data_IF_295294989313
#
_entry.id   IF_295294989313
#
_cell.length_a   1.000
_cell.length_b   1.000
_cell.length_c   1.000
_cell.angle_alpha   90.00
_cell.angle_beta   90.00
_cell.angle_gamma   90.00
#
_symmetry.space_group_name_H-M   'P 1'
#
loop_
_entity.id
_entity.type
_entity.pdbx_description
1 polymer ?
#
# COMPACT_ATOMS: atom_id res chain seq x y z
N UNK A 1 -45.37 -21.62 -19.42
CA UNK A 1 -43.78 -21.01 -19.83
C UNK A 1 -43.83 -20.06 -19.57
N UNK A 2 -44.35 -18.97 -20.34
CA UNK A 2 -44.03 -17.40 -19.98
C UNK A 2 -44.33 -17.03 -18.22
N UNK A 3 -44.38 -17.32 -17.51
CA UNK A 3 -44.56 -17.22 -16.05
C UNK A 3 -43.53 -17.68 -15.32
N UNK A 4 -42.74 -18.94 -15.81
CA UNK A 4 -41.67 -19.51 -15.78
C UNK A 4 -40.39 -18.64 -15.71
N UNK A 5 -40.36 -18.07 -16.96
CA UNK A 5 -39.40 -17.07 -17.58
C UNK A 5 -39.46 -15.44 -16.75
N UNK A 6 -40.53 -14.94 -16.25
CA UNK A 6 -40.63 -13.63 -15.58
C UNK A 6 -39.57 -14.24 -14.63
N UNK A 7 -40.24 -15.37 -13.76
CA UNK A 7 -40.07 -15.72 -12.19
C UNK A 7 -38.32 -15.43 -12.66
N UNK A 8 -37.78 -16.45 -13.55
CA UNK A 8 -35.95 -16.24 -13.69
C UNK A 8 -35.46 -14.87 -13.85
N UNK A 9 -35.87 -14.02 -14.64
CA UNK A 9 -35.60 -12.59 -14.59
C UNK A 9 -35.55 -12.30 -13.77
N UNK A 10 -37.06 -12.13 -12.92
CA UNK A 10 -36.83 -11.30 -11.75
C UNK A 10 -35.73 -12.01 -10.67
N UNK A 11 -35.19 -13.05 -10.95
CA UNK A 11 -34.05 -13.81 -9.65
C UNK A 11 -32.72 -13.23 -10.15
N UNK A 12 -32.50 -13.12 -11.25
CA UNK A 12 -31.52 -12.67 -11.65
C UNK A 12 -31.31 -10.93 -11.39
N UNK A 13 -32.06 -10.48 -11.71
CA UNK A 13 -32.35 -9.13 -10.93
C UNK A 13 -31.67 -8.74 -8.92
N UNK A 14 -32.19 -9.75 -8.68
CA UNK A 14 -31.82 -9.93 -7.20
C UNK A 14 -31.02 -10.44 -7.01
N UNK A 15 -30.12 -10.90 -7.41
CA UNK A 15 -28.44 -11.08 -7.68
C UNK A 15 -28.28 -9.83 -6.96
N UNK A 16 -27.67 -9.93 -5.84
CA UNK A 16 -26.72 -8.95 -5.23
C UNK A 16 -25.32 -8.90 -6.36
N UNK A 17 -25.50 -7.68 -7.35
CA UNK A 17 -24.37 -7.13 -8.05
C UNK A 17 -23.40 -7.02 -6.89
N UNK A 18 -22.74 -8.40 -7.01
CA UNK A 18 -21.34 -7.85 -5.68
C UNK A 18 -20.56 -6.92 -6.68
N UNK A 19 -20.63 -5.97 -6.10
CA UNK A 19 -19.85 -4.72 -6.44
C UNK A 19 -18.78 -5.05 -6.39
N UNK A 20 -17.60 -4.59 -7.53
CA UNK A 20 -16.38 -5.15 -8.02
C UNK A 20 -15.66 -4.27 -6.79
N UNK A 21 -14.89 -4.96 -6.06
CA UNK A 21 -14.30 -4.21 -4.73
C UNK A 21 -13.54 -3.01 -5.84
N UNK A 22 -14.66 -1.76 -5.42
CA UNK A 22 -13.83 -0.72 -5.45
C UNK A 22 -12.55 -0.52 -5.12
N UNK A 23 -11.28 -0.29 -5.86
CA UNK A 23 -9.96 0.12 -5.36
C UNK A 23 -10.13 1.26 -4.34
N UNK A 24 -9.63 0.89 -3.26
CA UNK A 24 -9.55 1.78 -2.14
C UNK A 24 -9.25 3.55 -2.50
N UNK A 25 -7.89 3.48 -3.00
CA UNK A 25 -7.25 4.15 -4.01
C UNK A 25 -7.90 5.22 -4.82
N UNK A 26 -8.84 4.63 -5.86
CA UNK A 26 -9.80 5.32 -6.36
C UNK A 26 -10.79 5.87 -5.74
N UNK A 27 -11.52 5.02 -4.68
CA UNK A 27 -12.47 5.87 -4.26
C UNK A 27 -12.03 7.18 -3.59
N UNK A 28 -10.85 6.93 -2.84
CA UNK A 28 -10.51 8.23 -2.27
C UNK A 28 -9.57 9.02 -2.67
N UNK A 29 -9.65 8.92 -3.57
CA UNK A 29 -8.99 10.07 -5.04
C UNK A 29 -9.26 11.49 -5.10
N UNK A 30 -8.82 12.43 -4.69
CA UNK A 30 -9.78 13.36 -4.34
C UNK A 30 -10.80 13.78 -2.96
N UNK A 31 -10.45 12.88 -2.38
CA UNK A 31 -11.25 13.24 -1.24
C UNK A 31 -10.13 14.33 -0.27
N UNK A 32 -10.64 15.06 0.42
CA UNK A 32 -9.69 16.21 1.08
C UNK A 32 -9.39 15.46 2.48
N UNK A 33 -10.18 14.82 3.68
CA UNK A 33 -9.57 14.34 4.72
C UNK A 33 -8.40 13.01 4.19
N UNK A 34 -8.15 12.64 2.90
CA UNK A 34 -7.06 12.03 2.17
C UNK A 34 -5.85 12.39 2.05
N UNK A 35 -4.89 12.29 2.35
CA UNK A 35 -3.19 12.57 1.31
C UNK A 35 -3.28 11.37 0.25
N UNK A 36 -3.50 11.90 -0.84
CA UNK A 36 -3.13 10.29 -1.97
C UNK A 36 -1.82 10.72 -2.30
N UNK A 37 -1.10 9.86 -3.07
CA UNK A 37 -0.03 10.02 -3.80
C UNK A 37 0.00 8.84 -4.66
N UNK A 38 -0.05 9.07 -5.92
CA UNK A 38 0.50 8.25 -6.62
C UNK A 38 1.33 8.35 -7.70
N UNK A 39 2.19 8.03 -7.83
CA UNK A 39 3.73 8.04 -8.88
C UNK A 39 3.12 6.80 -9.77
N UNK A 40 2.91 7.22 -10.81
CA UNK A 40 2.88 6.65 -12.34
C UNK A 40 4.51 6.24 -12.77
N UNK A 41 4.74 5.13 -13.69
CA UNK A 41 5.82 4.58 -13.99
C UNK A 41 7.23 5.66 -14.61
N UNK A 42 6.32 6.20 -15.88
CA UNK A 42 6.86 7.63 -16.04
C UNK A 42 7.71 8.50 -15.22
N UNK A 43 7.25 9.00 -13.87
CA UNK A 43 8.06 9.53 -13.27
C UNK A 43 9.36 8.73 -13.08
N UNK A 44 9.50 7.58 -12.17
CA UNK A 44 10.32 6.48 -11.89
C UNK A 44 11.34 6.43 -13.20
N UNK A 45 11.12 6.65 -14.46
CA UNK A 45 11.97 6.17 -15.63
C UNK A 45 12.61 7.53 -15.88
N UNK A 46 11.59 9.25 -15.65
CA UNK A 46 12.41 10.43 -15.23
C UNK A 46 13.82 10.38 -14.69
N UNK A 47 13.45 10.36 -13.27
CA UNK A 47 14.10 10.05 -12.44
C UNK A 47 15.45 9.11 -12.48
N UNK A 48 15.60 8.12 -13.13
CA UNK A 48 15.93 7.47 -13.57
C UNK A 48 17.09 8.11 -14.69
N UNK A 49 16.75 8.94 -15.65
CA UNK A 49 17.39 9.09 -16.47
C UNK A 49 17.69 10.62 -16.42
N UNK A 50 17.42 11.19 -15.38
CA UNK A 50 18.12 12.67 -14.90
C UNK A 50 19.47 12.21 -14.14
N UNK A 51 19.77 10.77 -14.12
CA UNK A 51 21.20 10.65 -13.98
C UNK A 51 21.85 11.47 -12.66
N UNK A 52 21.75 11.55 -11.57
CA UNK A 52 21.85 12.27 -10.33
C UNK A 52 23.17 11.27 -10.47
N UNK A 53 24.40 11.68 -10.14
CA UNK A 53 25.61 10.77 -10.34
C UNK A 53 25.66 10.31 -9.16
N UNK A 54 25.78 9.26 -9.36
CA UNK A 54 25.42 7.74 -8.21
C UNK A 54 26.68 7.10 -8.30
N UNK A 55 27.55 7.89 -7.38
CA UNK A 55 29.20 6.89 -7.68
C UNK A 55 29.13 6.52 -6.66
N UNK A 56 27.81 6.66 -5.51
CA UNK A 56 27.63 5.69 -4.45
C UNK A 56 26.96 4.26 -4.54
N UNK A 57 27.42 3.29 -3.52
CA UNK A 57 26.20 2.55 -4.24
C UNK A 57 25.18 2.32 -3.71
N UNK A 58 24.58 3.07 -2.32
CA UNK A 58 23.59 3.34 -1.53
C UNK A 58 22.16 3.56 -2.64
N UNK A 59 22.73 4.62 -3.19
CA UNK A 59 21.88 5.71 -3.80
C UNK A 59 22.02 4.68 -5.76
N UNK A 60 22.69 3.83 -6.18
CA UNK A 60 22.41 2.66 -7.24
C UNK A 60 21.59 1.79 -6.36
N UNK A 61 21.37 1.38 -5.78
CA UNK A 61 20.60 -0.02 -5.33
C UNK A 61 19.11 0.96 -5.26
N UNK A 62 18.78 2.27 -4.62
CA UNK A 62 17.61 3.23 -4.71
C UNK A 62 16.53 3.05 -6.07
N UNK A 63 18.26 3.76 -6.41
CA UNK A 63 17.64 3.76 -8.35
C UNK A 63 16.99 2.08 -8.97
N UNK A 64 17.91 1.25 -9.15
CA UNK A 64 17.47 0.06 -9.01
C UNK A 64 16.33 -0.68 -8.59
N UNK A 65 15.73 0.38 -7.82
CA UNK A 65 14.71 0.04 -6.55
C UNK A 65 13.11 0.41 -7.40
N UNK A 66 13.33 1.50 -8.04
CA UNK A 66 13.00 2.88 -8.42
C UNK A 66 12.65 2.48 -9.47
N UNK A 67 12.92 1.64 -10.67
CA UNK A 67 13.14 1.19 -11.62
C UNK A 67 12.12 0.18 -11.44
N UNK A 68 11.97 -0.83 -10.71
CA UNK A 68 11.84 -2.17 -10.90
C UNK A 68 9.83 -1.82 -10.83
N UNK A 69 9.89 -0.56 -9.86
CA UNK A 69 8.25 0.29 -9.81
C UNK A 69 7.60 0.12 -10.49
N UNK A 70 6.81 -0.47 -11.15
CA UNK A 70 5.49 -0.28 -11.84
C UNK A 70 4.12 0.68 -11.63
N UNK A 71 4.01 0.70 -10.39
CA UNK A 71 2.97 1.64 -9.43
C UNK A 71 3.09 1.98 -8.41
N UNK A 72 2.99 3.20 -7.78
CA UNK A 72 3.11 3.31 -6.20
C UNK A 72 2.04 4.04 -6.12
N UNK A 73 1.09 3.34 -5.36
CA UNK A 73 0.07 4.66 -4.36
C UNK A 73 -0.02 4.53 -2.92
N UNK A 74 -0.31 5.26 -2.52
CA UNK A 74 -0.68 5.58 -1.33
C UNK A 74 -1.55 6.23 -0.34
N UNK A 75 -2.16 5.75 0.48
CA UNK A 75 -3.51 6.68 1.18
C UNK A 75 -2.51 6.93 2.51
N UNK A 76 -2.88 8.12 3.33
CA UNK A 76 -2.70 8.71 4.85
C UNK A 76 -3.91 9.52 5.19
N UNK A 77 -4.71 9.16 5.82
CA UNK A 77 -5.89 9.60 6.90
C UNK A 77 -5.84 9.80 8.43
N UNK A 78 -6.53 10.78 8.88
CA UNK A 78 -6.72 11.20 10.54
C UNK A 78 -8.13 10.53 10.59
N UNK A 79 -8.79 10.37 9.44
CA UNK A 79 -10.45 9.96 9.82
C UNK A 79 -10.76 8.86 10.16
N UNK A 80 -11.67 8.22 10.86
CA UNK A 80 -11.88 7.46 11.72
C UNK A 80 -12.21 5.77 10.72
N UNK A 81 -13.59 6.79 10.32
CA UNK A 81 -14.43 6.12 9.21
C UNK A 81 -13.64 5.81 7.86
N UNK A 82 -12.60 6.64 7.56
CA UNK A 82 -12.17 6.02 6.35
C UNK A 82 -10.84 5.08 6.75
N UNK A 83 -10.57 5.22 7.87
CA UNK A 83 -9.30 4.16 8.40
C UNK A 83 -10.10 2.86 8.81
N UNK A 84 -11.09 2.89 8.75
CA UNK A 84 -12.17 1.40 9.01
C UNK A 84 -12.40 0.98 7.97
N UNK A 85 -12.65 2.04 6.73
CA UNK A 85 -12.63 1.15 5.28
C UNK A 85 -11.78 0.88 5.12
N UNK A 86 -10.60 1.26 4.75
CA UNK A 86 -9.34 0.81 4.23
C UNK A 86 -9.16 -0.64 5.20
N UNK A 87 -8.87 -0.62 6.55
CA UNK A 87 -8.80 -1.73 7.12
C UNK A 87 -9.58 -2.71 6.83
N UNK A 88 -10.97 -2.76 6.69
CA UNK A 88 -11.70 -3.79 5.55
C UNK A 88 -11.30 -3.96 4.27
N UNK A 89 -10.96 -3.14 3.32
CA UNK A 89 -10.35 -3.43 2.41
C UNK A 89 -9.11 -4.69 2.17
N UNK A 90 -7.86 -4.11 2.94
CA UNK A 90 -6.99 -4.60 3.56
C UNK A 90 -7.25 -6.09 3.36
N UNK A 91 -8.40 -6.22 4.90
CA UNK A 91 -8.57 -7.66 4.75
C UNK A 91 -9.14 -8.51 3.45
N UNK A 92 -9.44 -7.67 2.91
CA UNK A 92 -10.54 -8.15 1.41
C UNK A 92 -9.41 -8.83 0.77
N UNK A 93 -8.28 -7.73 0.68
CA UNK A 93 -7.30 -7.78 -0.36
C UNK A 93 -6.05 -8.41 -0.27
N UNK A 94 -5.80 -9.10 1.18
CA UNK A 94 -4.97 -9.70 1.61
C UNK A 94 -5.22 -11.17 1.28
N UNK A 95 -6.28 -11.58 1.27
CA UNK A 95 -6.77 -13.13 0.52
C UNK A 95 -6.14 -13.47 -0.16
N UNK A 96 -5.73 -12.72 -1.22
CA UNK A 96 -5.03 -12.98 -2.54
C UNK A 96 -3.69 -12.98 -2.08
N UNK A 97 -3.12 -12.18 -0.71
CA UNK A 97 -1.84 -12.00 -1.28
C UNK A 97 -1.35 -12.78 0.61
N UNK A 98 0.21 -13.02 0.09
CA UNK A 98 1.31 -13.87 1.54
C UNK A 98 1.02 -13.06 2.84
N UNK A 99 0.72 -13.08 4.53
CA UNK A 99 1.29 -12.24 4.61
C UNK A 99 2.74 -12.51 5.23
N UNK A 100 3.45 -11.38 4.69
CA UNK A 100 5.57 -11.96 5.53
C UNK A 100 5.34 -11.89 7.02
N UNK A 101 4.53 -10.26 7.38
CA UNK A 101 5.03 -10.41 8.86
C UNK A 101 4.12 -9.39 9.05
N UNK A 102 3.66 -9.06 10.45
CA UNK A 102 3.24 -8.45 11.28
C UNK A 102 3.73 -7.81 12.34
N UNK A 103 4.03 -6.51 12.87
CA UNK A 103 4.50 -6.05 14.11
C UNK A 103 2.93 -5.22 15.10
N UNK A 104 3.24 -5.16 16.58
CA UNK A 104 2.14 -4.91 16.95
C UNK A 104 2.43 -4.55 18.55
N UNK A 105 2.71 -3.05 18.62
CA UNK A 105 2.98 -2.25 19.75
C UNK A 105 2.64 -1.64 20.34
N UNK A 106 1.79 -0.85 21.62
CA UNK A 106 1.18 0.50 21.83
C UNK A 106 -0.07 0.72 21.43
N UNK A 107 -0.45 -0.02 20.64
CA UNK A 107 -1.93 -0.35 20.01
C UNK A 107 -1.65 0.26 18.64
N UNK A 108 -0.57 0.49 18.05
CA UNK A 108 -0.18 0.34 16.43
C UNK A 108 -0.35 -1.31 15.88
N UNK A 109 -0.56 -1.10 14.92
CA UNK A 109 -0.31 -2.50 14.18
C UNK A 109 -0.06 -2.06 13.05
N UNK A 110 1.46 -3.11 12.12
CA UNK A 110 1.87 -3.06 10.92
C UNK A 110 1.69 -4.00 10.54
N UNK A 111 1.41 -4.26 9.01
CA UNK A 111 1.32 -5.22 8.23
C UNK A 111 2.19 -5.42 6.84
N UNK A 112 2.88 -6.36 7.04
CA UNK A 112 3.56 -6.57 5.03
C UNK A 112 2.74 -7.48 4.71
N UNK A 113 1.89 -7.29 3.20
CA UNK A 113 1.70 -8.45 2.36
C UNK A 113 1.67 -8.24 1.24
N UNK A 114 2.44 -9.54 0.65
CA UNK A 114 2.74 -9.66 -0.68
C UNK A 114 3.00 -10.81 -1.81
N UNK A 115 3.04 -10.77 -2.64
CA UNK A 115 2.32 -11.44 -4.02
C UNK A 115 3.66 -11.68 -4.52
N UNK A 116 3.99 -13.28 -4.43
CA UNK A 116 5.52 -13.88 -5.01
C UNK A 116 5.47 -13.46 -5.84
N UNK A 117 6.93 -13.20 -6.62
CA UNK A 117 7.17 -12.85 -8.03
C UNK A 117 8.12 -13.49 -8.74
N UNK A 118 8.91 -13.58 -9.25
CA UNK A 118 9.35 -15.03 -10.47
C UNK A 118 10.01 -15.25 -9.58
N UNK A 119 10.93 -15.19 -8.49
CA UNK A 119 11.27 -15.99 -7.68
C UNK A 119 11.40 -15.79 -6.11
N UNK A 120 11.97 -16.22 -5.08
CA UNK A 120 11.57 -16.03 -3.81
C UNK A 120 12.45 -14.57 -3.21
N UNK A 121 12.95 -13.99 -3.48
CA UNK A 121 13.54 -12.80 -3.11
C UNK A 121 12.61 -11.65 -4.03
N UNK A 122 12.08 -11.52 -5.03
CA UNK A 122 11.02 -10.99 -5.67
C UNK A 122 9.57 -10.89 -5.59
N UNK A 123 9.25 -9.64 -5.54
CA UNK A 123 7.47 -9.67 -5.10
C UNK A 123 6.67 -8.72 -6.40
N UNK A 124 5.65 -9.38 -6.70
CA UNK A 124 4.93 -8.81 -7.80
C UNK A 124 4.37 -7.61 -7.22
N UNK A 125 3.15 -7.39 -6.20
CA UNK A 125 3.03 -6.53 -5.23
C UNK A 125 3.24 -6.91 -3.71
N UNK A 126 3.75 -5.62 -3.14
CA UNK A 126 3.83 -5.24 -1.83
C UNK A 126 2.72 -4.46 -1.48
N UNK A 127 1.91 -4.88 -0.23
CA UNK A 127 0.62 -4.36 0.52
C UNK A 127 1.18 -3.69 2.34
N UNK A 128 1.53 -2.34 2.47
CA UNK A 128 1.68 -2.43 3.49
C UNK A 128 1.04 -1.35 4.09
N UNK A 129 0.21 -2.16 5.46
CA UNK A 129 -0.91 -1.46 6.01
C UNK A 129 -0.18 -1.09 7.29
N UNK A 130 -0.56 0.34 7.85
CA UNK A 130 -0.41 0.69 9.20
C UNK A 130 -1.51 1.56 9.94
N UNK A 131 -1.81 1.04 11.07
CA UNK A 131 -2.58 1.37 11.91
C UNK A 131 -2.43 1.80 13.41
N UNK A 132 -2.59 3.11 13.50
CA UNK A 132 -2.61 3.72 14.85
C UNK A 132 -1.06 4.06 15.08
N UNK A 133 -0.53 4.59 14.19
CA UNK A 133 0.60 5.66 14.00
C UNK A 133 1.29 6.73 14.95
N UNK A 134 0.55 7.21 15.56
CA UNK A 134 -0.18 8.36 16.34
C UNK A 134 0.28 7.74 17.90
N UNK A 135 0.56 6.69 18.16
CA UNK A 135 1.12 5.99 19.43
C UNK A 135 1.96 5.57 19.52
N UNK A 136 2.69 5.42 18.18
CA UNK A 136 4.47 4.62 18.44
C UNK A 136 5.40 5.54 17.94
N UNK A 137 4.50 6.63 16.93
CA UNK A 137 5.69 7.41 15.97
C UNK A 137 6.03 9.08 17.06
N UNK A 138 5.58 9.02 18.47
CA UNK A 138 5.26 10.52 19.50
C UNK A 138 5.56 11.32 18.33
N UNK A 139 4.94 11.92 17.10
CA UNK A 139 5.34 12.47 15.77
C UNK A 139 4.41 13.40 16.55
N UNK A 140 4.50 14.59 16.71
CA UNK A 140 3.62 15.78 16.70
C UNK A 140 3.24 16.24 15.11
N UNK A 141 1.95 15.60 15.05
CA UNK A 141 1.53 15.02 13.72
C UNK A 141 2.58 15.05 12.37
N UNK A 142 2.14 14.89 11.13
CA UNK A 142 2.27 15.54 10.30
C UNK A 142 2.35 16.61 9.23
N UNK A 143 2.94 18.00 9.38
CA UNK A 143 2.41 19.22 8.54
C UNK A 143 1.88 18.94 7.54
N UNK A 144 0.07 18.76 7.30
CA UNK A 144 -0.10 18.74 5.46
C UNK A 144 -0.98 19.99 5.47
N UNK A 145 -0.19 21.11 4.78
CA UNK A 145 -1.25 21.94 4.31
C UNK A 145 -1.36 23.09 5.75
N UNK A 146 -0.09 22.85 6.39
CA UNK A 146 -0.09 23.69 7.80
C UNK A 146 -1.05 23.43 8.62
N UNK A 147 -1.89 22.06 9.29
CA UNK A 147 -2.67 21.74 9.48
C UNK A 147 -1.75 20.39 9.85
N UNK A 148 -1.66 20.20 11.79
CA UNK A 148 -1.04 19.20 12.16
C UNK A 148 -2.48 17.83 11.49
N UNK A 149 -2.01 17.07 11.43
CA UNK A 149 -2.72 16.03 11.82
C UNK A 149 -2.27 14.79 12.40
N UNK A 150 -2.92 14.06 12.91
CA UNK A 150 -2.99 13.05 13.61
C UNK A 150 -2.76 11.51 12.88
N UNK A 151 -1.70 11.10 12.52
CA UNK A 151 -1.80 9.84 11.55
C UNK A 151 -2.12 8.84 11.97
N UNK A 152 -3.45 8.33 11.87
CA UNK A 152 -3.85 7.63 11.97
C UNK A 152 -3.91 6.08 11.53
N UNK A 153 -3.78 6.39 9.99
CA UNK A 153 -3.87 5.07 9.32
C UNK A 153 -3.18 5.63 8.21
N UNK A 154 -2.21 4.82 7.26
CA UNK A 154 -1.35 4.58 6.14
C UNK A 154 -1.57 2.98 5.48
N UNK A 155 -2.25 3.19 4.21
CA UNK A 155 -1.92 2.54 3.40
C UNK A 155 -0.93 2.25 2.19
N UNK A 156 0.02 1.81 1.79
CA UNK A 156 0.76 2.05 0.35
C UNK A 156 0.63 0.42 -0.50
N UNK A 157 0.75 0.66 -1.53
CA UNK A 157 0.37 -0.18 -2.39
C UNK A 157 1.63 -0.35 -3.34
N UNK A 158 2.52 -1.16 -3.43
CA UNK A 158 3.52 -1.15 -4.91
C UNK A 158 3.55 -2.62 -5.50
N UNK A 159 3.58 -2.13 -6.87
CA UNK A 159 3.39 -3.31 -7.86
C UNK A 159 4.35 -2.90 -8.80
N UNK A 160 5.24 -3.84 -9.21
CA UNK A 160 6.30 -4.26 -10.10
C UNK A 160 7.13 -5.43 -9.96
N UNK A 161 8.48 -5.75 -10.10
CA UNK A 161 9.66 -6.62 -10.18
C UNK A 161 10.47 -6.27 -8.92
N UNK A 162 10.11 -6.48 -7.74
CA UNK A 162 10.42 -5.75 -6.00
C UNK A 162 11.36 -6.27 -5.85
N UNK A 163 12.58 -6.52 -5.39
CA UNK A 163 13.55 -6.87 -4.28
C UNK A 163 13.13 -7.06 -2.94
N UNK A 164 12.93 -7.93 -2.26
CA UNK A 164 12.70 -7.52 -0.82
C UNK A 164 13.72 -7.10 -0.20
N UNK A 165 15.06 -7.31 -0.35
CA UNK A 165 16.00 -6.52 0.27
C UNK A 165 16.26 -5.23 0.08
N UNK A 166 15.40 -4.83 -1.03
CA UNK A 166 15.56 -3.28 -1.11
C UNK A 166 14.45 -2.66 -0.34
N UNK A 167 13.25 -3.21 -0.25
CA UNK A 167 12.19 -3.13 0.51
C UNK A 167 12.74 -2.72 2.10
N UNK A 168 13.54 -3.76 2.79
CA UNK A 168 14.13 -3.39 4.04
C UNK A 168 14.61 -2.23 4.34
N UNK A 169 15.20 -1.61 3.23
CA UNK A 169 15.97 -0.16 2.77
C UNK A 169 15.57 0.95 3.07
N UNK A 170 14.30 0.62 1.84
CA UNK A 170 13.04 1.79 1.91
C UNK A 170 12.44 2.17 3.25
N UNK A 171 12.36 0.97 3.73
CA UNK A 171 11.46 1.25 5.44
C UNK A 171 12.34 1.62 6.57
N UNK A 172 13.48 1.60 6.30
CA UNK A 172 14.48 1.60 7.32
C UNK A 172 14.64 3.61 7.17
N UNK A 173 14.81 3.92 5.77
CA UNK A 173 14.99 5.27 5.41
C UNK A 173 13.66 6.53 5.82
N UNK A 174 12.29 5.55 5.69
CA UNK A 174 10.86 6.17 6.08
C UNK A 174 10.45 5.82 7.53
N UNK A 175 11.80 5.58 8.37
CA UNK A 175 11.19 5.18 9.84
C UNK A 175 9.95 4.25 9.90
N UNK A 176 10.00 3.31 9.29
CA UNK A 176 8.64 2.44 9.43
C UNK A 176 9.27 1.20 10.13
N UNK A 177 8.75 0.80 11.18
CA UNK A 177 9.35 -0.27 12.12
C UNK A 177 8.78 -1.48 11.44
N UNK A 178 9.54 -2.78 12.04
CA UNK A 178 9.40 -3.88 11.03
C UNK A 178 10.45 -4.24 9.72
N UNK A 179 11.04 -3.13 9.31
CA UNK A 179 11.51 -2.76 8.00
C UNK A 179 13.02 -4.04 7.81
N UNK A 180 13.64 -3.82 8.58
CA UNK A 180 14.86 -4.47 8.99
C UNK A 180 15.00 -5.97 9.50
N UNK A 181 13.14 -6.49 9.33
CA UNK A 181 13.38 -7.94 9.19
C UNK A 181 13.22 -8.66 8.05
N UNK A 182 12.42 -7.50 7.15
CA UNK A 182 12.93 -8.17 5.95
C UNK A 182 13.80 -8.62 5.15
N UNK A 183 14.98 -8.41 5.51
CA UNK A 183 16.10 -8.90 4.74
C UNK A 183 16.36 -10.35 4.88
N UNK A 184 16.49 -11.32 3.98
CA UNK A 184 17.28 -12.27 4.80
C UNK A 184 18.45 -12.53 5.41
N UNK A 185 18.70 -12.76 6.40
CA UNK A 185 20.03 -13.34 7.02
C UNK A 185 20.51 -13.99 6.39
N UNK A 186 21.76 -14.24 5.82
CA UNK A 186 22.48 -15.17 4.98
C UNK A 186 22.94 -16.24 6.12
#
# INVERSE_FOLDING_TARGET
>A
MKKIATVIVMAIMLLPISGMAQDIFEKYNGNSEVTYVSIQPKMFQMIAKMGINVDDAEAKAYMDMVKSITSFKTIVTDNKTIAADISKWVKSRSGSLEELMQVKDGGAEVKFYVKEGKDSDHVKELLIFVNGIDKVMQANGVDVNGQQRKIETVVVSLTGDIDLNEISRLTDKMNIPGGKHLEKKK
#
